data_IF_749613789334
#
_entry.id   IF_749613789334
#
_cell.length_a   1.000
_cell.length_b   1.000
_cell.length_c   1.000
_cell.angle_alpha   90.00
_cell.angle_beta   90.00
_cell.angle_gamma   90.00
#
_symmetry.space_group_name_H-M   'P 1'
#
loop_
_entity.id
_entity.type
_entity.pdbx_description
1 polymer ?
#
# COMPACT_ATOMS: atom_id res chain seq x y z
N UNK A 1 8.42 -23.90 -12.46
CA UNK A 1 7.12 -24.47 -11.08
C UNK A 1 7.99 -25.39 -10.06
N UNK A 2 8.66 -26.22 -10.93
CA UNK A 2 9.33 -27.48 -9.95
C UNK A 2 10.20 -26.86 -8.68
N UNK A 3 11.16 -25.87 -9.69
CA UNK A 3 11.94 -25.31 -8.83
C UNK A 3 11.64 -24.54 -7.45
N UNK A 4 10.36 -24.13 -7.33
CA UNK A 4 9.81 -23.85 -6.09
C UNK A 4 9.48 -24.59 -4.74
N UNK A 5 9.50 -25.93 -5.06
CA UNK A 5 9.21 -27.12 -4.12
C UNK A 5 10.59 -27.28 -3.79
N UNK A 6 11.73 -27.13 -4.70
CA UNK A 6 13.30 -27.32 -3.84
C UNK A 6 14.05 -26.33 -3.48
N UNK A 7 13.43 -24.56 -4.33
CA UNK A 7 14.15 -23.64 -3.55
C UNK A 7 14.41 -23.84 -1.68
N UNK A 8 15.48 -23.77 -1.57
CA UNK A 8 16.01 -23.27 0.40
C UNK A 8 15.35 -22.19 0.39
N UNK A 9 15.40 -22.43 1.84
CA UNK A 9 14.81 -21.38 2.65
C UNK A 9 15.91 -19.95 2.56
N UNK A 10 15.33 -19.07 2.59
CA UNK A 10 16.02 -17.70 2.96
C UNK A 10 15.84 -17.30 4.23
N UNK A 11 16.72 -16.12 4.30
CA UNK A 11 16.93 -15.29 5.44
C UNK A 11 16.03 -14.94 6.45
N UNK A 12 16.01 -14.66 7.57
CA UNK A 12 14.92 -13.50 8.02
C UNK A 12 14.12 -12.51 7.49
N UNK A 13 15.07 -11.95 6.91
CA UNK A 13 14.98 -10.83 5.82
C UNK A 13 15.44 -10.83 4.59
N UNK A 14 15.07 -10.40 3.63
CA UNK A 14 15.51 -10.22 2.16
C UNK A 14 14.91 -9.35 0.89
N UNK A 15 15.19 -8.99 0.16
CA UNK A 15 14.44 -8.40 -0.82
C UNK A 15 13.53 -8.72 -1.54
N UNK A 16 12.42 -8.35 -1.67
CA UNK A 16 11.43 -8.92 -2.94
C UNK A 16 11.76 -9.52 -3.97
N UNK A 17 12.54 -8.63 -4.58
CA UNK A 17 13.24 -9.52 -5.93
C UNK A 17 14.17 -10.81 -5.15
N UNK A 18 14.83 -10.85 -4.72
CA UNK A 18 15.30 -11.77 -3.86
C UNK A 18 14.79 -12.89 -3.78
N UNK A 19 13.81 -13.09 -3.17
CA UNK A 19 12.86 -13.98 -2.79
C UNK A 19 12.27 -14.54 -3.76
N UNK A 20 12.15 -13.76 -4.98
CA UNK A 20 10.85 -14.16 -5.91
C UNK A 20 12.03 -15.05 -7.30
N UNK A 21 13.31 -14.12 -6.96
CA UNK A 21 14.18 -14.58 -7.94
C UNK A 21 14.26 -16.51 -7.71
N UNK A 22 14.95 -16.06 -6.34
CA UNK A 22 15.43 -17.64 -6.15
C UNK A 22 14.36 -18.94 -5.82
N UNK A 23 13.33 -18.65 -5.55
CA UNK A 23 11.68 -18.94 -5.84
C UNK A 23 11.50 -19.44 -7.01
N UNK A 24 11.08 -18.57 -7.64
CA UNK A 24 9.59 -18.58 -8.79
C UNK A 24 10.76 -17.69 -10.10
N UNK A 25 12.10 -17.52 -10.23
CA UNK A 25 12.51 -17.04 -11.28
C UNK A 25 12.48 -15.83 -11.69
N UNK A 26 13.53 -15.45 -12.90
CA UNK A 26 13.88 -13.71 -12.74
C UNK A 26 12.23 -13.49 -13.83
N UNK A 27 11.91 -13.96 -14.70
CA UNK A 27 10.64 -13.77 -15.36
C UNK A 27 9.69 -13.28 -14.64
N UNK A 28 9.27 -14.29 -13.57
CA UNK A 28 8.19 -14.01 -12.57
C UNK A 28 8.33 -13.21 -12.15
N UNK A 29 9.47 -12.25 -11.26
CA UNK A 29 9.52 -10.75 -11.06
C UNK A 29 9.57 -10.27 -12.23
N UNK A 30 10.14 -9.94 -13.22
CA UNK A 30 9.92 -8.71 -13.99
C UNK A 30 8.50 -9.19 -14.53
N UNK A 31 8.14 -10.12 -15.26
CA UNK A 31 6.15 -9.83 -15.77
C UNK A 31 5.37 -9.78 -14.58
N UNK A 32 5.24 -10.16 -13.61
CA UNK A 32 4.29 -10.72 -12.34
C UNK A 32 4.46 -9.70 -10.99
N UNK A 33 5.92 -9.81 -10.14
CA UNK A 33 5.43 -9.11 -9.13
C UNK A 33 5.99 -8.28 -9.55
N UNK A 34 7.17 -7.10 -9.99
CA UNK A 34 6.78 -6.10 -10.37
C UNK A 34 6.44 -5.26 -10.27
N UNK A 35 4.96 -5.21 -11.55
CA UNK A 35 3.73 -4.67 -11.94
C UNK A 35 3.36 -4.70 -10.57
N UNK A 36 3.26 -5.99 -9.56
CA UNK A 36 2.28 -6.16 -8.56
C UNK A 36 2.50 -4.93 -7.60
N UNK A 37 3.92 -4.95 -7.31
CA UNK A 37 4.57 -4.41 -6.75
C UNK A 37 4.59 -2.45 -6.58
N UNK A 38 4.45 -2.15 -7.64
CA UNK A 38 3.88 -0.59 -8.20
C UNK A 38 2.57 -0.51 -8.15
N UNK A 39 2.09 -1.43 -8.28
CA UNK A 39 0.60 -1.66 -8.21
C UNK A 39 0.11 -1.31 -6.94
N UNK A 40 0.71 -2.18 -5.23
CA UNK A 40 0.23 -2.17 -4.14
C UNK A 40 1.30 -1.10 -3.26
N UNK A 41 2.36 -0.50 -3.39
CA UNK A 41 3.37 0.12 -3.05
C UNK A 41 3.66 1.33 -3.60
N UNK A 42 3.61 1.19 -5.15
CA UNK A 42 4.98 1.85 -6.18
C UNK A 42 6.26 1.95 -5.71
N UNK A 43 6.74 0.81 -5.49
CA UNK A 43 7.78 0.60 -4.78
C UNK A 43 8.80 -0.26 -5.52
N UNK A 44 9.84 -0.46 -5.23
CA UNK A 44 11.21 -1.19 -6.48
C UNK A 44 11.09 -3.06 -5.09
N UNK A 45 10.91 -3.82 -6.25
CA UNK A 45 10.88 -4.87 -5.31
C UNK A 45 12.79 -5.20 -5.07
N UNK A 46 13.86 -4.51 -5.71
CA UNK A 46 14.58 -4.99 -5.26
C UNK A 46 15.25 -3.77 -4.38
N UNK A 47 14.15 -3.44 -3.30
CA UNK A 47 14.56 -2.53 -1.85
C UNK A 47 13.66 -2.59 -1.33
N UNK A 48 12.66 -3.02 -1.76
CA UNK A 48 11.68 -3.82 -0.63
C UNK A 48 11.85 -4.94 0.14
N UNK A 49 11.43 -4.94 1.60
CA UNK A 49 11.45 -5.74 2.58
C UNK A 49 10.57 -6.83 2.16
N UNK A 50 10.51 -8.48 2.16
CA UNK A 50 10.09 -9.31 2.04
C UNK A 50 9.11 -9.35 3.15
N UNK A 51 9.61 -9.27 4.24
CA UNK A 51 9.13 -9.75 5.60
C UNK A 51 8.15 -8.47 5.98
N UNK A 52 8.12 -7.01 5.54
CA UNK A 52 7.56 -6.54 5.88
C UNK A 52 6.57 -6.14 4.28
N UNK A 53 6.74 -6.36 3.18
CA UNK A 53 5.65 -5.96 2.80
C UNK A 53 4.43 -6.83 2.35
N UNK A 54 5.11 -8.47 2.77
CA UNK A 54 4.79 -10.09 1.89
C UNK A 54 4.93 -10.45 3.27
N UNK A 55 4.38 -10.01 4.82
CA UNK A 55 4.78 -11.03 5.72
C UNK A 55 4.27 -12.78 5.97
N UNK A 56 2.84 -12.41 5.47
CA UNK A 56 2.42 -13.83 5.08
C UNK A 56 2.96 -14.84 4.26
N UNK A 57 3.79 -14.23 3.24
CA UNK A 57 4.65 -15.30 2.16
C UNK A 57 5.61 -15.72 2.35
N UNK A 58 6.27 -14.31 3.39
CA UNK A 58 7.46 -15.12 4.32
C UNK A 58 7.15 -16.09 5.39
N UNK A 59 6.01 -15.62 6.08
CA UNK A 59 5.87 -16.89 7.02
C UNK A 59 5.48 -18.62 6.30
N UNK A 60 5.32 -18.48 5.69
CA UNK A 60 4.62 -20.29 5.23
C UNK A 60 5.98 -20.36 4.24
N UNK A 61 6.77 -19.54 3.45
CA UNK A 61 8.17 -20.27 3.51
C UNK A 61 9.07 -20.44 4.73
N UNK A 62 8.65 -19.79 5.82
CA UNK A 62 9.83 -19.89 7.08
C UNK A 62 9.07 -20.97 7.98
N UNK A 63 7.74 -21.62 7.45
CA UNK A 63 7.35 -22.78 8.25
C UNK A 63 7.22 -23.81 7.47
N UNK A 64 7.21 -23.87 6.36
CA UNK A 64 6.60 -25.10 5.25
C UNK A 64 8.09 -25.18 4.24
N UNK A 65 8.90 -24.58 4.11
CA UNK A 65 9.69 -24.38 3.16
C UNK A 65 9.67 -24.21 1.72
N UNK A 66 8.61 -24.45 1.79
CA UNK A 66 7.88 -24.45 -0.22
C UNK A 66 6.44 -23.61 -0.42
N UNK A 67 6.18 -22.68 -0.72
CA UNK A 67 4.95 -22.54 -0.90
C UNK A 67 3.92 -23.00 -1.37
N UNK A 68 4.22 -23.72 -2.25
CA UNK A 68 3.74 -24.60 -2.77
C UNK A 68 3.57 -25.90 -2.06
N UNK A 69 3.91 -26.59 -0.68
CA UNK A 69 3.43 -27.35 0.02
C UNK A 69 3.34 -26.52 0.90
N UNK A 70 3.21 -25.29 1.13
CA UNK A 70 2.42 -24.23 2.31
C UNK A 70 0.46 -24.73 1.73
N UNK A 71 0.25 -24.31 0.19
CA UNK A 71 -0.73 -24.37 -0.66
C UNK A 71 -1.24 -25.97 0.30
N UNK A 72 -0.89 -27.23 -0.46
CA UNK A 72 -1.52 -28.06 -0.83
C UNK A 72 -1.93 -28.72 1.18
N UNK A 73 -1.03 -28.25 1.86
CA UNK A 73 -1.48 -28.57 3.72
C UNK A 73 -2.46 -27.89 3.84
N UNK A 74 -2.58 -26.51 3.94
CA UNK A 74 -3.70 -25.50 3.92
C UNK A 74 -4.45 -26.17 3.46
N UNK A 75 -4.82 -26.09 2.25
CA UNK A 75 -5.88 -26.95 1.55
C UNK A 75 -6.62 -27.87 2.18
N UNK A 76 -5.86 -29.24 2.28
CA UNK A 76 -6.03 -30.50 3.03
C UNK A 76 -6.48 -30.37 4.29
N UNK A 77 -5.94 -29.20 5.21
CA UNK A 77 -6.37 -29.10 6.78
C UNK A 77 -8.07 -28.35 6.62
N UNK A 78 -8.27 -27.59 5.43
CA UNK A 78 -9.45 -26.52 5.21
C UNK A 78 -10.70 -27.96 4.67
N UNK A 79 -10.12 -28.81 4.08
CA UNK A 79 -11.14 -29.98 3.44
C UNK A 79 -11.28 -31.11 4.88
N UNK A 80 -10.80 -31.17 6.22
CA UNK A 80 -10.84 -32.28 7.02
C UNK A 80 -11.59 -31.52 8.01
N UNK A 81 -12.25 -30.13 8.05
CA UNK A 81 -13.30 -29.43 8.76
C UNK A 81 -12.34 -28.89 9.79
N UNK A 82 -11.08 -29.46 9.91
CA UNK A 82 -10.53 -28.69 11.52
C UNK A 82 -10.32 -27.19 10.98
N UNK A 83 -10.89 -26.26 11.54
CA UNK A 83 -11.22 -24.74 11.64
C UNK A 83 -10.12 -24.06 11.82
N UNK A 84 -8.71 -24.51 11.15
CA UNK A 84 -7.64 -23.79 11.58
C UNK A 84 -7.61 -22.67 10.47
N UNK A 85 -8.66 -21.54 11.00
CA UNK A 85 -7.96 -20.55 10.43
C UNK A 85 -6.75 -20.00 11.21
N UNK A 86 -5.57 -19.98 9.94
CA UNK A 86 -4.23 -19.57 11.11
C UNK A 86 -4.59 -17.85 10.75
N UNK A 87 -4.87 -17.89 12.57
CA UNK A 87 -5.04 -16.68 13.04
C UNK A 87 -3.44 -15.58 12.82
N UNK A 88 -3.77 -14.61 12.24
CA UNK A 88 -2.30 -13.70 12.99
C UNK A 88 -2.17 -13.50 14.60
N UNK A 89 -1.51 -13.38 14.79
CA UNK A 89 -1.00 -13.24 16.43
C UNK A 89 -1.63 -11.50 16.05
N UNK A 90 -2.92 -11.28 16.16
CA UNK A 90 -3.65 -9.66 16.45
C UNK A 90 -4.18 -9.30 15.41
N UNK A 91 -5.49 -9.06 15.52
CA UNK A 91 -6.15 -8.63 14.37
C UNK A 91 -7.31 -9.57 13.88
N UNK A 92 -8.68 -9.31 13.61
CA UNK A 92 -10.00 -9.37 12.99
C UNK A 92 -10.19 -10.74 11.87
N UNK A 93 -11.25 -11.37 11.97
CA UNK A 93 -11.82 -12.38 11.25
C UNK A 93 -11.72 -11.93 9.51
N UNK A 94 -10.91 -12.66 8.90
CA UNK A 94 -10.67 -12.34 7.07
C UNK A 94 -10.27 -13.77 6.60
N UNK A 95 -11.69 -14.28 6.16
CA UNK A 95 -11.19 -15.59 5.43
C UNK A 95 -10.15 -15.91 4.49
N UNK A 96 -9.57 -17.13 4.74
CA UNK A 96 -8.04 -17.29 4.22
C UNK A 96 -7.81 -17.30 2.47
N UNK A 97 -7.50 -16.30 1.86
CA UNK A 97 -6.36 -16.26 0.72
C UNK A 97 -5.32 -15.34 0.68
N UNK A 98 -4.36 -16.04 0.00
CA UNK A 98 -2.52 -15.03 0.23
C UNK A 98 -2.87 -13.14 -0.90
N UNK A 99 -3.69 -13.24 -1.34
CA UNK A 99 -4.44 -12.13 -2.21
C UNK A 99 -5.30 -11.61 -0.91
N UNK A 100 -5.63 -10.18 -0.50
CA UNK A 100 -7.27 -9.62 0.14
C UNK A 100 -8.11 -10.68 -0.29
N UNK A 101 -8.68 -11.36 0.87
CA UNK A 101 -9.59 -12.27 0.34
C UNK A 101 -11.03 -11.11 0.65
N UNK A 102 -11.53 -10.48 -0.13
CA UNK A 102 -12.34 -9.90 -0.29
C UNK A 102 -13.03 -8.98 -1.95
N UNK A 103 -14.08 -9.01 -1.43
CA UNK A 103 -14.97 -7.98 -2.91
C UNK A 103 -14.34 -6.87 -2.67
N UNK A 104 -13.55 -6.53 -4.01
CA UNK A 104 -13.20 -5.07 -4.10
C UNK A 104 -14.31 -3.87 -3.61
N UNK A 105 -14.45 -3.34 -3.04
CA UNK A 105 -15.41 -2.21 -2.48
C UNK A 105 -14.88 -0.52 -2.13
N UNK A 106 -16.14 -0.07 -2.56
CA UNK A 106 -15.95 1.57 -2.31
C UNK A 106 -17.15 1.59 -1.52
N UNK A 107 -17.39 3.16 -1.72
CA UNK A 107 -18.94 3.37 -1.06
C UNK A 107 -19.24 3.86 -2.00
N UNK A 108 -20.57 4.63 -2.56
CA UNK A 108 -21.28 4.82 -2.88
C UNK A 108 -20.85 6.67 -3.94
N UNK A 109 -20.28 7.41 -2.74
CA UNK A 109 -20.24 8.25 -2.95
C UNK A 109 -18.36 8.60 -2.95
N UNK A 110 -17.76 7.72 -2.85
CA UNK A 110 -16.43 7.71 -2.89
C UNK A 110 -15.46 7.21 -1.50
N UNK A 111 -14.19 7.08 -1.72
CA UNK A 111 -13.73 7.02 -0.30
C UNK A 111 -13.55 8.08 1.07
N UNK A 112 -13.87 9.19 0.38
CA UNK A 112 -14.23 9.90 0.94
C UNK A 112 -15.46 10.33 2.35
N UNK A 113 -15.97 9.30 1.59
CA UNK A 113 -17.57 9.12 2.82
C UNK A 113 -17.12 8.68 4.20
N UNK A 114 -15.91 7.78 4.21
CA UNK A 114 -15.14 7.41 5.31
C UNK A 114 -14.61 8.99 6.41
N UNK A 115 -13.97 9.48 5.02
CA UNK A 115 -13.17 10.50 6.25
C UNK A 115 -14.65 11.71 6.47
N UNK A 116 -15.37 12.03 5.46
CA UNK A 116 -16.72 13.02 6.08
C UNK A 116 -17.14 12.61 7.07
N UNK A 117 -18.14 11.68 7.19
CA UNK A 117 -18.70 10.76 8.23
C UNK A 117 -17.76 10.79 9.36
N UNK A 118 -16.42 10.49 9.49
CA UNK A 118 -15.40 10.88 10.55
C UNK A 118 -15.70 12.05 11.31
N UNK A 119 -15.37 13.19 10.56
CA UNK A 119 -14.96 14.34 10.52
C UNK A 119 -16.62 14.92 11.19
N UNK A 120 -17.63 14.54 10.36
CA UNK A 120 -18.90 15.05 11.33
C UNK A 120 -19.16 14.48 12.31
N UNK A 121 -18.77 13.35 12.98
CA UNK A 121 -19.12 12.36 14.16
C UNK A 121 -18.25 13.50 15.14
N UNK A 122 -16.98 13.51 15.01
CA UNK A 122 -15.73 13.89 15.51
C UNK A 122 -16.20 15.49 16.36
N UNK A 123 -17.22 16.55 15.58
CA UNK A 123 -17.87 17.66 15.92
C UNK A 123 -16.85 18.58 16.40
N UNK A 124 -16.21 19.60 16.15
CA UNK A 124 -16.07 20.40 17.25
C UNK A 124 -14.68 20.25 17.87
N UNK A 125 -13.79 19.01 17.74
CA UNK A 125 -12.76 18.01 18.33
C UNK A 125 -11.37 18.39 16.99
N UNK A 126 -11.84 18.77 15.86
CA UNK A 126 -11.07 18.69 14.89
C UNK A 126 -10.58 20.59 14.56
N UNK A 127 -9.15 20.67 14.21
CA UNK A 127 -9.00 22.14 14.07
C UNK A 127 -7.96 21.86 12.88
N UNK A 128 -8.80 22.14 11.83
CA UNK A 128 -8.24 22.34 10.41
C UNK A 128 -7.27 23.78 10.65
N UNK A 129 -5.99 23.26 9.52
CA UNK A 129 -5.13 24.45 9.37
C UNK A 129 -4.03 24.82 10.35
N UNK A 130 -4.25 23.97 11.47
CA UNK A 130 -3.25 23.73 12.15
C UNK A 130 -1.96 22.94 12.02
N UNK A 131 -0.67 23.38 11.84
CA UNK A 131 0.23 22.42 12.03
C UNK A 131 0.71 22.23 12.94
N UNK A 132 1.56 21.06 13.86
CA UNK A 132 2.01 21.07 15.08
C UNK A 132 3.32 20.94 14.56
N UNK A 133 4.03 21.66 15.24
CA UNK A 133 5.76 22.71 14.60
C UNK A 133 6.89 21.62 15.96
N UNK A 134 6.75 21.09 16.72
CA UNK A 134 7.34 20.75 18.19
C UNK A 134 6.08 20.01 19.00
N UNK A 135 6.47 19.15 19.99
CA UNK A 135 6.34 18.44 21.11
C UNK A 135 7.73 18.76 22.53
N UNK A 136 6.95 18.95 23.51
CA UNK A 136 7.95 19.31 25.07
C UNK A 136 7.30 18.50 25.99
N UNK A 137 7.67 17.65 27.00
CA UNK A 137 7.59 17.21 27.88
C UNK A 137 7.41 18.16 29.23
N UNK A 138 6.44 18.51 29.82
CA UNK A 138 6.23 19.30 30.85
C UNK A 138 5.52 18.76 32.14
N UNK A 139 6.67 18.20 32.67
CA UNK A 139 6.11 17.08 34.33
C UNK A 139 5.33 15.85 33.80
N UNK A 140 3.87 15.94 33.79
CA UNK A 140 3.32 14.58 33.59
C UNK A 140 2.48 14.94 32.09
N UNK A 141 2.54 15.89 31.77
CA UNK A 141 1.64 16.23 30.48
C UNK A 141 3.18 16.51 29.36
N UNK A 142 2.37 16.63 27.98
CA UNK A 142 3.10 17.28 26.52
C UNK A 142 2.36 18.33 26.60
N UNK A 143 3.66 19.38 25.97
CA UNK A 143 3.17 21.01 25.07
C UNK A 143 3.43 20.53 23.95
N UNK A 144 2.12 20.71 22.68
CA UNK A 144 2.11 20.67 21.72
C UNK A 144 2.18 21.73 21.26
N UNK A 145 3.43 22.56 20.51
CA UNK A 145 3.81 23.73 20.18
C UNK A 145 3.14 23.19 18.46
N UNK A 146 2.23 24.44 18.01
CA UNK A 146 1.01 24.85 16.91
C UNK A 146 1.33 25.45 16.26
N UNK A 147 1.40 25.70 14.83
CA UNK A 147 0.93 27.26 14.05
C UNK A 147 -0.37 28.03 14.62
N UNK A 148 -1.04 28.21 15.82
CA UNK A 148 -1.86 28.88 16.71
C UNK A 148 -1.40 28.82 18.16
N UNK A 149 -0.70 28.53 18.81
CA UNK A 149 -0.09 28.33 19.76
C UNK A 149 0.14 27.13 20.66
N UNK A 150 0.19 26.91 22.00
CA UNK A 150 0.56 25.93 22.61
C UNK A 150 -0.35 25.04 23.20
N UNK A 151 -0.77 23.76 23.07
CA UNK A 151 -2.09 23.10 23.93
C UNK A 151 -1.22 22.36 24.98
N UNK A 152 -1.96 21.82 25.78
CA UNK A 152 -1.68 20.43 26.58
C UNK A 152 -1.92 19.33 26.57
N UNK A 153 -1.64 18.59 26.81
CA UNK A 153 -1.70 17.00 26.49
C UNK A 153 -1.40 16.01 27.14
N UNK A 154 -2.23 15.13 28.02
CA UNK A 154 -1.56 14.22 28.51
C UNK A 154 -0.92 12.82 28.24
N UNK A 155 -1.75 12.54 26.82
CA UNK A 155 -0.92 12.21 25.91
C UNK A 155 -1.13 12.25 24.45
N UNK A 156 -0.17 12.57 23.55
CA UNK A 156 0.13 12.48 22.58
C UNK A 156 0.39 11.71 21.14
N UNK A 157 -0.81 11.23 20.30
CA UNK A 157 -0.54 10.54 19.20
C UNK A 157 -0.20 10.63 17.69
N UNK A 158 1.19 10.37 17.07
CA UNK A 158 1.94 11.34 15.73
C UNK A 158 0.73 10.00 14.89
N UNK A 159 0.24 10.42 14.23
CA UNK A 159 -0.34 9.95 13.37
C UNK A 159 0.06 10.49 11.88
N UNK A 160 0.84 11.50 11.74
CA UNK A 160 1.23 12.40 10.33
C UNK A 160 2.73 11.62 9.75
N UNK A 161 2.48 11.69 8.68
CA UNK A 161 3.85 10.49 7.84
C UNK A 161 5.02 10.82 8.41
N UNK A 162 6.03 9.64 8.45
CA UNK A 162 7.44 9.94 9.45
C UNK A 162 8.11 10.93 9.25
N UNK A 163 8.50 11.56 8.07
CA UNK A 163 9.02 12.92 7.58
C UNK A 163 8.86 14.46 7.85
N UNK A 164 7.44 14.17 8.51
CA UNK A 164 6.65 15.14 9.61
C UNK A 164 7.17 14.91 10.98
N UNK A 165 6.47 13.69 11.27
CA UNK A 165 6.68 13.36 13.09
C UNK A 165 8.33 13.00 13.20
N UNK A 166 9.13 13.74 12.16
CA UNK A 166 10.75 13.21 12.38
C UNK A 166 10.68 14.53 12.87
N UNK A 167 10.22 15.79 11.82
CA UNK A 167 10.88 16.93 12.51
C UNK A 167 9.63 17.64 13.90
N UNK A 168 8.66 17.08 14.42
CA UNK A 168 7.75 17.59 15.20
C UNK A 168 8.41 16.89 16.00
N UNK A 169 8.90 15.63 16.26
CA UNK A 169 10.10 15.16 17.37
C UNK A 169 11.36 15.60 17.67
N UNK A 170 11.90 16.22 16.64
CA UNK A 170 13.36 16.66 16.27
C UNK A 170 13.81 17.12 17.62
N UNK A 171 13.78 17.84 18.43
CA UNK A 171 13.92 18.59 19.84
C UNK A 171 13.48 17.79 20.84
N UNK A 172 12.56 16.72 20.65
CA UNK A 172 12.11 15.73 21.71
C UNK A 172 13.18 14.41 21.32
N UNK A 173 13.15 14.24 20.33
CA UNK A 173 14.02 12.64 20.70
C UNK A 173 14.66 12.73 19.47
N UNK A 174 16.19 13.01 19.73
CA UNK A 174 17.26 13.06 18.51
C UNK A 174 17.32 12.18 17.22
N UNK A 175 17.70 10.96 18.61
CA UNK A 175 17.85 9.17 17.78
C UNK A 175 16.36 8.87 17.03
N UNK A 176 15.61 9.31 17.59
CA UNK A 176 14.44 8.54 16.68
C UNK A 176 13.48 9.56 15.88
N UNK A 177 13.72 10.40 15.84
CA UNK A 177 13.46 11.27 14.60
C UNK A 177 14.58 11.10 13.99
N UNK A 178 16.03 10.76 13.67
CA UNK A 178 16.63 10.52 12.66
C UNK A 178 16.32 8.96 12.22
N UNK A 179 15.82 8.28 12.91
CA UNK A 179 15.16 6.78 12.74
C UNK A 179 13.85 6.82 11.06
N UNK A 180 13.05 7.82 11.94
CA UNK A 180 11.65 8.29 11.25
C UNK A 180 12.46 8.72 9.63
N UNK A 181 13.24 9.89 9.87
CA UNK A 181 13.83 10.52 8.74
C UNK A 181 14.27 9.84 7.16
N UNK A 182 14.69 8.56 8.13
CA UNK A 182 15.69 7.73 7.08
C UNK A 182 14.41 6.86 6.51
N UNK A 183 12.87 7.22 6.34
CA UNK A 183 12.21 6.39 5.61
C UNK A 183 11.11 6.70 4.35
N UNK A 184 11.75 6.25 3.35
CA UNK A 184 11.33 6.57 2.09
C UNK A 184 9.88 6.59 1.74
N UNK A 185 9.97 7.78 0.78
CA UNK A 185 8.41 8.06 0.18
C UNK A 185 8.51 7.67 -1.49
N UNK A 186 7.57 6.88 -1.88
CA UNK A 186 7.83 7.05 -3.35
C UNK A 186 6.55 7.93 -3.67
N UNK A 187 7.12 9.16 -4.90
CA UNK A 187 5.92 10.13 -4.61
C UNK A 187 5.15 9.57 -5.76
N UNK A 188 3.85 9.62 -5.96
CA UNK A 188 3.00 9.07 -7.14
C UNK A 188 2.31 10.32 -7.53
N UNK A 189 2.04 10.31 -8.74
CA UNK A 189 0.64 11.35 -8.72
C UNK A 189 -0.50 10.39 -9.78
N UNK A 190 -1.51 10.93 -9.90
CA UNK A 190 -3.10 10.39 -10.50
C UNK A 190 -3.09 11.49 -11.64
N UNK A 191 -3.65 10.44 -12.23
CA UNK A 191 -3.87 11.41 -13.62
C UNK A 191 -5.03 10.81 -13.93
N UNK A 192 -6.30 11.42 -14.17
CA UNK A 192 -7.74 11.20 -14.28
C UNK A 192 -7.94 11.31 -15.80
N UNK A 193 -8.38 10.64 -16.91
CA UNK A 193 -9.07 10.80 -17.85
C UNK A 193 -10.46 10.64 -18.46
N UNK A 194 -11.57 11.37 -18.52
CA UNK A 194 -12.58 10.94 -18.90
C UNK A 194 -12.72 11.09 -20.45
N UNK A 195 -13.39 10.25 -20.75
CA UNK A 195 -13.49 9.74 -22.82
C UNK A 195 -14.66 9.54 -22.90
N UNK A 196 -15.37 9.45 -23.83
CA UNK A 196 -16.39 9.17 -24.10
C UNK A 196 -16.64 7.94 -24.78
N UNK A 197 -17.80 6.58 -24.47
CA UNK A 197 -17.72 5.75 -24.39
C UNK A 197 -17.31 5.04 -25.91
N UNK A 198 -18.03 5.49 -26.65
CA UNK A 198 -17.83 5.59 -28.21
C UNK A 198 -16.55 5.53 -29.18
N UNK A 199 -16.02 6.21 -28.22
CA UNK A 199 -14.40 6.31 -28.98
C UNK A 199 -13.09 5.43 -28.22
N UNK A 200 -13.65 4.83 -27.18
CA UNK A 200 -13.15 3.92 -26.56
C UNK A 200 -13.31 2.33 -27.35
N UNK A 201 -12.24 2.12 -28.66
CA UNK A 201 -12.32 0.87 -29.46
C UNK A 201 -12.27 -0.42 -28.54
N UNK A 202 -12.12 -0.72 -27.52
CA UNK A 202 -12.08 -1.74 -27.27
C UNK A 202 -12.91 -2.03 -25.74
N UNK A 203 -13.08 -3.67 -25.66
CA UNK A 203 -13.75 -3.71 -24.36
C UNK A 203 -13.05 -3.20 -22.99
N UNK A 204 -13.85 -2.73 -21.78
CA UNK A 204 -13.07 -2.24 -20.38
C UNK A 204 -13.60 -3.25 -19.78
N UNK A 205 -13.89 -4.29 -19.95
CA UNK A 205 -14.31 -5.36 -18.99
C UNK A 205 -13.11 -5.76 -18.00
N UNK A 206 -12.87 -5.21 -16.93
CA UNK A 206 -11.84 -5.15 -16.08
C UNK A 206 -11.65 -4.39 -15.40
N UNK A 207 -10.73 -4.61 -13.81
CA UNK A 207 -9.77 -3.61 -12.93
C UNK A 207 -9.14 -2.48 -14.03
N UNK A 208 -8.26 -2.85 -14.84
CA UNK A 208 -7.56 -2.49 -15.25
C UNK A 208 -6.20 -3.34 -15.42
N UNK A 209 -5.15 -2.21 -15.96
CA UNK A 209 -4.03 -3.08 -16.17
C UNK A 209 -2.76 -2.72 -15.39
N UNK A 210 -1.60 -3.29 -14.91
CA UNK A 210 -0.37 -2.92 -14.56
C UNK A 210 1.31 -2.82 -15.67
N UNK A 211 1.80 -1.97 -15.71
CA UNK A 211 2.91 -2.15 -16.67
C UNK A 211 3.78 -2.76 -15.96
N UNK A 212 4.70 -4.05 -16.57
CA UNK A 212 5.97 -4.49 -15.85
C UNK A 212 7.05 -2.68 -16.25
N UNK A 213 7.61 -1.96 -15.39
CA UNK A 213 9.20 -1.48 -15.69
C UNK A 213 9.92 -2.04 -16.94
N UNK A 214 9.90 -3.22 -17.36
CA UNK A 214 10.89 -3.54 -18.26
C UNK A 214 10.09 -3.34 -19.66
N UNK A 215 9.01 -3.08 -19.82
CA UNK A 215 8.14 -2.60 -20.90
C UNK A 215 8.12 -1.00 -20.98
N UNK A 216 9.72 -0.07 -19.93
CA UNK A 216 10.17 1.12 -20.80
C UNK A 216 8.72 1.94 -20.45
N UNK A 217 7.24 2.16 -19.96
CA UNK A 217 5.81 2.99 -20.24
C UNK A 217 6.80 3.83 -18.66
N UNK A 218 6.06 5.10 -18.71
CA UNK A 218 6.14 6.57 -18.16
C UNK A 218 4.94 6.07 -17.36
N UNK A 219 4.25 4.80 -17.40
CA UNK A 219 2.77 4.75 -16.19
C UNK A 219 2.80 3.64 -15.46
N UNK A 220 2.77 3.64 -14.15
CA UNK A 220 2.48 2.34 -13.55
C UNK A 220 1.39 1.62 -13.70
N UNK A 221 0.42 2.12 -14.31
CA UNK A 221 -1.22 1.02 -14.62
C UNK A 221 -2.07 2.09 -14.58
N UNK A 222 -3.04 1.12 -15.13
CA UNK A 222 -4.58 2.59 -15.48
C UNK A 222 -5.66 1.46 -14.94
N UNK A 223 -6.61 2.16 -13.61
CA UNK A 223 -7.54 1.55 -13.19
C UNK A 223 -8.68 2.32 -14.14
N UNK A 224 -9.30 1.20 -14.67
CA UNK A 224 -10.68 1.43 -15.27
C UNK A 224 -11.74 1.64 -14.10
N UNK A 225 -12.05 2.95 -13.68
CA UNK A 225 -12.44 3.42 -12.74
C UNK A 225 -14.25 3.29 -12.75
N UNK A 226 -14.80 3.64 -13.62
CA UNK A 226 -16.18 3.36 -14.31
C UNK A 226 -16.73 1.97 -14.93
N UNK A 227 -15.88 0.79 -14.79
CA UNK A 227 -15.79 -0.74 -15.43
C UNK A 227 -16.00 -1.04 -13.67
N UNK A 228 -14.76 -0.78 -12.35
CA UNK A 228 -15.65 -1.38 -11.62
C UNK A 228 -16.50 -0.96 -10.47
N UNK A 229 -16.63 0.38 -10.51
CA UNK A 229 -17.44 1.34 -10.37
C UNK A 229 -19.02 2.34 -11.26
N UNK A 230 -19.79 1.47 -11.27
CA UNK A 230 -20.57 2.28 -12.95
C UNK A 230 -20.50 3.52 -12.54
N UNK A 231 -20.92 4.39 -11.47
CA UNK A 231 -21.41 5.26 -10.82
C UNK A 231 -19.91 6.32 -11.16
N UNK A 232 -18.62 5.62 -11.24
CA UNK A 232 -17.74 6.95 -11.31
C UNK A 232 -17.58 7.18 -12.46
N UNK A 233 -18.26 7.34 -13.84
CA UNK A 233 -18.49 8.22 -14.78
C UNK A 233 -20.14 8.93 -15.24
N UNK A 234 -20.29 10.01 -15.86
CA UNK A 234 -21.40 10.05 -16.50
C UNK A 234 -21.77 9.07 -17.21
N UNK A 235 -23.27 9.09 -17.58
CA UNK A 235 -23.57 7.73 -18.69
C UNK A 235 -22.96 8.24 -20.11
N UNK A 236 -22.65 7.51 -20.79
CA UNK A 236 -21.64 7.69 -21.76
C UNK A 236 -20.48 7.78 -22.33
N UNK A 237 -19.49 7.92 -20.84
CA UNK A 237 -18.67 8.11 -20.55
C UNK A 237 -17.73 7.02 -19.80
N UNK A 238 -15.92 7.37 -19.65
CA UNK A 238 -15.53 6.09 -19.09
C UNK A 238 -14.56 6.96 -18.19
N UNK A 239 -13.93 6.67 -17.21
CA UNK A 239 -13.02 6.81 -16.38
C UNK A 239 -11.78 6.14 -16.41
N UNK A 240 -10.40 6.80 -16.97
CA UNK A 240 -9.59 5.68 -16.97
C UNK A 240 -8.46 6.71 -16.07
N UNK A 241 -8.06 5.69 -14.59
CA UNK A 241 -7.29 6.44 -13.66
C UNK A 241 -5.47 6.34 -13.58
N UNK A 242 -4.59 6.95 -14.49
CA UNK A 242 -3.22 6.06 -14.51
C UNK A 242 -2.77 7.02 -13.05
N UNK A 243 -1.89 5.95 -12.83
CA UNK A 243 -0.84 6.21 -11.80
C UNK A 243 0.66 6.48 -12.20
N UNK A 244 1.14 7.70 -12.01
CA UNK A 244 2.76 8.05 -12.76
C UNK A 244 3.57 8.22 -11.34
N UNK A 245 4.73 7.65 -11.86
CA UNK A 245 5.57 7.67 -10.91
C UNK A 245 6.57 6.72 -9.87
N UNK A 246 6.65 7.21 -8.59
CA UNK A 246 6.83 5.40 -8.30
C UNK A 246 8.27 5.72 -7.61
N UNK A 247 8.87 4.95 -7.16
CA UNK A 247 10.07 4.10 -6.25
C UNK A 247 11.24 4.29 -7.57
N UNK A 248 10.78 3.94 -8.71
CA UNK A 248 11.83 3.85 -10.00
C UNK A 248 11.78 4.62 -10.94
N UNK A 249 10.67 5.86 -10.65
CA UNK A 249 10.73 7.02 -11.53
C UNK A 249 9.74 8.34 -11.07
N UNK A 250 10.56 8.49 -9.58
CA UNK A 250 10.20 9.76 -9.23
C UNK A 250 9.69 10.97 -9.49
N UNK A 251 10.56 10.99 -10.22
CA UNK A 251 10.71 12.94 -10.95
C UNK A 251 9.67 12.34 -12.29
N UNK A 252 8.91 11.83 -11.81
CA UNK A 252 7.88 11.82 -13.25
C UNK A 252 6.29 12.39 -12.62
N UNK A 253 6.55 11.84 -11.00
CA UNK A 253 5.15 12.29 -10.42
C UNK A 253 5.22 13.85 -10.08
N UNK A 254 6.76 14.38 -10.54
CA UNK A 254 6.82 15.14 -9.95
C UNK A 254 6.75 16.62 -11.29
N UNK A 255 6.42 16.25 -12.57
CA UNK A 255 6.00 16.85 -12.98
C UNK A 255 4.80 17.97 -13.19
N UNK A 256 4.79 19.01 -13.87
CA UNK A 256 3.19 19.78 -13.97
C UNK A 256 2.43 19.46 -15.12
N UNK A 257 1.62 19.54 -15.10
CA UNK A 257 0.29 19.11 -16.07
C UNK A 257 0.31 19.25 -17.25
N UNK A 258 1.14 20.34 -17.51
CA UNK A 258 1.29 20.30 -18.64
C UNK A 258 2.82 19.88 -19.77
N UNK A 259 3.12 19.10 -18.46
CA UNK A 259 4.85 18.51 -19.18
C UNK A 259 4.47 16.94 -20.01
#
# INVERSE_FOLDING_TARGET
MIYELIAPKGPEDETVADFVIRRLGKESLEKLIDPMCSGIFAGDPYKMSIRHCFPRIKELEQNYGSLIRAMIKLQKERRKGSGVSLRPMGGQESEVVPVPAGRLTSFYNGAQTITDTLAQRLEGKIRLGVSVKGIEKDGKAYKVHTSRGIDSADIVILASPAHASSEIIGDFDKKFSKILSEIPYAPVSVVCFGYKREKVLHSLQGFGFLIPHIEGKKILGTLWDSSIFPNRAPEGYVLLRNMIGGAKSPELAMLDDNA
#
